data_IF_043162411761
#
_entry.id   IF_043162411761
#
_cell.length_a   1.000
_cell.length_b   1.000
_cell.length_c   1.000
_cell.angle_alpha   90.00
_cell.angle_beta   90.00
_cell.angle_gamma   90.00
#
_symmetry.space_group_name_H-M   'P 1'
#
loop_
_entity.id
_entity.type
_entity.pdbx_description
1 polymer ?
#
# COMPACT_ATOMS: atom_id res chain seq x y z
N UNK A 1 -0.24 -17.58 4.32
CA UNK A 1 -0.24 -16.20 3.47
C UNK A 1 0.63 -15.52 2.45
N UNK A 2 0.77 -15.31 1.53
CA UNK A 2 1.77 -14.63 0.82
C UNK A 2 1.75 -13.32 0.39
N UNK A 3 0.23 -12.85 -0.10
CA UNK A 3 -0.30 -11.85 -0.63
C UNK A 3 -0.11 -10.65 0.39
N UNK A 4 -0.51 -11.07 1.79
CA UNK A 4 -0.72 -9.93 2.99
C UNK A 4 0.65 -8.92 3.24
N UNK A 5 1.56 -9.43 2.95
CA UNK A 5 3.06 -8.86 2.93
C UNK A 5 3.24 -7.89 1.43
N UNK A 6 3.01 -8.39 0.53
CA UNK A 6 2.70 -7.80 -0.61
C UNK A 6 2.35 -6.13 -0.76
N UNK A 7 0.52 -6.70 -0.35
CA UNK A 7 -0.03 -5.89 -0.30
C UNK A 7 0.46 -4.91 0.80
N UNK A 8 0.54 -5.13 1.98
CA UNK A 8 1.06 -4.08 2.88
C UNK A 8 2.39 -3.44 2.43
N UNK A 9 3.39 -4.10 2.08
CA UNK A 9 4.10 -2.92 0.96
C UNK A 9 4.00 -2.22 0.46
N UNK A 10 3.46 -2.59 -0.52
CA UNK A 10 2.37 -1.20 -1.50
C UNK A 10 1.88 -0.90 -0.99
N UNK A 11 0.94 -0.94 -0.27
CA UNK A 11 0.26 0.01 0.63
C UNK A 11 0.91 0.90 1.86
N UNK A 12 1.54 0.82 2.25
CA UNK A 12 2.47 1.53 3.19
C UNK A 12 3.35 2.41 2.55
N UNK A 13 4.07 1.88 1.91
CA UNK A 13 5.22 2.07 0.56
C UNK A 13 4.68 3.47 -0.42
N UNK A 14 2.87 3.42 -0.46
CA UNK A 14 2.44 4.64 -1.46
C UNK A 14 2.02 5.61 0.12
N UNK A 15 1.67 5.23 1.15
CA UNK A 15 1.37 6.27 2.12
C UNK A 15 2.08 6.69 2.83
N UNK A 16 3.18 6.32 3.07
CA UNK A 16 4.34 7.02 3.58
C UNK A 16 5.57 7.52 2.34
N UNK A 17 5.82 9.08 2.44
CA UNK A 17 6.10 9.86 1.59
C UNK A 17 7.50 9.32 1.79
N UNK A 18 8.23 9.23 0.62
CA UNK A 18 9.80 8.27 0.90
C UNK A 18 10.61 10.15 0.71
N UNK A 19 10.60 10.27 2.29
CA UNK A 19 12.10 10.79 2.32
C UNK A 19 12.76 11.46 1.46
N UNK A 20 13.38 12.49 0.66
CA UNK A 20 14.34 13.09 0.21
C UNK A 20 14.89 13.49 1.41
N UNK A 21 15.95 12.11 1.54
CA UNK A 21 17.18 12.91 2.40
C UNK A 21 16.89 14.10 3.02
N UNK A 22 17.07 14.30 4.59
CA UNK A 22 17.74 14.85 5.40
C UNK A 22 17.47 15.01 6.61
N UNK A 23 18.34 14.75 7.64
CA UNK A 23 18.10 14.23 9.04
C UNK A 23 17.43 14.46 9.78
N UNK A 24 15.91 15.47 9.72
CA UNK A 24 15.29 15.40 10.72
C UNK A 24 13.84 14.56 10.53
N UNK A 25 13.83 13.14 9.84
CA UNK A 25 12.98 12.07 9.62
C UNK A 25 12.34 11.77 10.77
N UNK A 26 12.71 11.74 12.18
CA UNK A 26 12.22 11.36 13.09
C UNK A 26 10.18 12.11 13.98
N UNK A 27 10.18 12.85 13.03
CA UNK A 27 8.99 13.52 13.68
C UNK A 27 7.50 13.48 12.88
N UNK A 28 7.86 13.46 11.63
CA UNK A 28 6.81 13.35 10.94
C UNK A 28 6.63 12.32 9.93
N UNK A 29 6.63 10.70 9.77
CA UNK A 29 6.06 9.86 8.78
C UNK A 29 5.04 9.88 8.95
N UNK A 30 4.03 11.05 8.72
CA UNK A 30 2.61 10.88 8.56
C UNK A 30 1.73 10.42 7.55
N UNK A 31 1.29 9.49 7.59
CA UNK A 31 0.79 8.27 6.20
C UNK A 31 -0.55 9.70 6.02
N UNK A 32 -0.19 9.90 4.30
CA UNK A 32 -1.22 10.67 3.60
C UNK A 32 -3.12 9.49 3.85
N UNK A 33 -3.53 9.75 4.76
CA UNK A 33 -4.85 8.75 4.45
C UNK A 33 -5.92 8.73 4.14
N UNK A 34 -5.89 10.10 2.89
CA UNK A 34 -6.89 10.97 1.95
C UNK A 34 -6.42 9.66 0.72
N UNK A 35 -5.01 8.98 0.39
CA UNK A 35 -4.60 8.15 -0.15
C UNK A 35 -4.59 6.67 -0.12
N UNK A 36 -5.78 6.13 0.99
CA UNK A 36 -5.65 4.87 1.31
C UNK A 36 -6.77 4.10 0.30
N UNK A 37 -7.67 4.78 0.24
CA UNK A 37 -8.72 4.19 -1.18
C UNK A 37 -7.27 3.61 -2.40
N UNK A 38 -6.74 4.70 -2.84
CA UNK A 38 -5.82 4.56 -3.93
C UNK A 38 -4.20 3.58 -3.48
N UNK A 39 -4.12 3.25 -2.51
CA UNK A 39 -3.42 2.68 -1.63
C UNK A 39 -3.56 1.41 -2.09
N UNK A 40 -4.91 0.59 -1.73
CA UNK A 40 -5.63 -0.67 -1.77
C UNK A 40 -5.86 -1.20 -3.06
N UNK A 41 -6.19 0.51 -3.97
CA UNK A 41 -5.79 -0.23 -5.79
C UNK A 41 -4.24 -0.33 -5.77
N UNK A 42 -3.73 0.26 -5.67
CA UNK A 42 -2.41 -0.16 -6.36
C UNK A 42 -1.77 -1.41 -6.08
N UNK A 43 -1.99 -1.84 -4.75
CA UNK A 43 -1.82 -3.10 -4.14
C UNK A 43 -2.58 -4.27 -4.63
N UNK A 44 -3.44 -4.02 -4.97
CA UNK A 44 -4.63 -5.13 -5.76
C UNK A 44 -3.80 -5.66 -6.95
N UNK A 45 -4.35 -3.92 -7.77
CA UNK A 45 -3.26 -4.22 -8.71
C UNK A 45 -2.43 -4.89 -9.47
N UNK A 46 -1.11 -4.91 -8.11
CA UNK A 46 -0.01 -5.82 -8.22
C UNK A 46 -0.06 -7.32 -8.00
N UNK A 47 -0.96 -7.56 -7.36
CA UNK A 47 -1.35 -8.94 -6.97
C UNK A 47 -1.88 -9.47 -8.37
N UNK A 48 -2.71 -8.73 -9.64
CA UNK A 48 -3.01 -9.05 -10.85
C UNK A 48 -2.29 -8.68 -11.72
N UNK A 49 -1.57 -7.78 -11.40
CA UNK A 49 -0.01 -7.71 -12.55
C UNK A 49 0.74 -9.63 -12.85
N UNK A 50 0.61 -9.83 -11.54
CA UNK A 50 1.68 -10.98 -10.95
C UNK A 50 0.78 -12.07 -11.72
N UNK A 51 -0.77 -12.18 -11.97
CA UNK A 51 -1.57 -13.23 -12.89
C UNK A 51 -2.09 -13.89 -10.99
N UNK A 52 -2.16 -12.87 -10.39
CA UNK A 52 -3.23 -13.67 -8.82
C UNK A 52 -4.20 -14.12 -9.70
N UNK A 53 -4.73 -15.26 -8.86
CA UNK A 53 -6.80 -15.50 -9.21
C UNK A 53 -7.15 -14.26 -8.49
N UNK A 54 -8.47 -13.59 -8.97
CA UNK A 54 -9.40 -13.28 -8.62
C UNK A 54 -9.27 -13.09 -7.37
N UNK A 55 -9.67 -14.02 -6.50
CA UNK A 55 -9.84 -14.81 -5.06
C UNK A 55 -8.54 -14.43 -4.03
N UNK A 56 -7.61 -14.12 -4.76
CA UNK A 56 -6.31 -13.31 -3.93
C UNK A 56 -6.34 -11.94 -3.62
N UNK A 57 -7.06 -11.46 -4.73
CA UNK A 57 -6.93 -9.68 -4.26
C UNK A 57 -8.63 -9.10 -4.15
N UNK A 58 -9.57 -9.63 -4.34
CA UNK A 58 -10.99 -9.17 -3.75
C UNK A 58 -11.14 -8.52 -2.31
N UNK A 59 -10.75 -9.96 -1.16
CA UNK A 59 -10.57 -9.45 -0.08
C UNK A 59 -9.70 -8.49 0.65
N UNK A 60 -8.80 -7.66 -0.08
CA UNK A 60 -8.50 -6.38 0.01
C UNK A 60 -9.52 -5.12 -0.26
N UNK A 61 -10.02 -4.50 0.55
CA UNK A 61 -10.98 -3.79 0.34
C UNK A 61 -10.62 -2.53 1.15
N UNK A 62 -10.48 -1.45 0.82
CA UNK A 62 -10.77 -0.30 1.90
C UNK A 62 -12.82 0.14 2.36
N UNK A 63 -12.36 0.40 3.36
CA UNK A 63 -13.73 1.04 3.75
C UNK A 63 -13.53 2.30 4.26
N UNK A 64 -13.92 2.98 4.11
CA UNK A 64 -13.76 4.50 4.76
C UNK A 64 -14.53 5.48 4.42
#
# INVERSE_FOLDING_TARGET
DSDGPKVTDTFYGHLFPKHQSTQEVAVRLQPDLSQAAYAVHLATGKLRSEGCPLVRWVPFIHLG
#
